data_IF_588472269398
#
_entry.id   IF_588472269398
#
_cell.length_a   1.000
_cell.length_b   1.000
_cell.length_c   1.000
_cell.angle_alpha   90.00
_cell.angle_beta   90.00
_cell.angle_gamma   90.00
#
_symmetry.space_group_name_H-M   'P 1'
#
loop_
_entity.id
_entity.type
_entity.pdbx_description
1 polymer ?
#
# COMPACT_ATOMS: atom_id res chain seq x y z
N UNK A 1 34.11 -13.04 -0.70
CA UNK A 1 33.80 -12.25 -1.78
C UNK A 1 32.21 -12.00 -1.68
N UNK A 2 31.81 -11.52 -0.65
CA UNK A 2 30.11 -11.89 -0.65
C UNK A 2 29.36 -10.88 -2.15
N UNK A 3 28.32 -11.47 -2.78
CA UNK A 3 28.19 -11.47 -3.94
C UNK A 3 27.19 -9.99 -3.38
N UNK A 4 27.49 -9.07 -4.33
CA UNK A 4 26.94 -7.47 -4.14
C UNK A 4 25.28 -7.47 -4.32
N UNK A 5 24.33 -7.96 -3.63
CA UNK A 5 23.01 -7.77 -3.83
C UNK A 5 22.53 -6.31 -4.34
N UNK A 6 22.57 -6.19 -5.80
CA UNK A 6 22.12 -5.83 -6.52
C UNK A 6 20.71 -5.04 -6.28
N UNK A 7 20.05 -4.24 -5.22
CA UNK A 7 18.96 -3.40 -4.96
C UNK A 7 18.20 -3.06 -6.20
N UNK A 8 17.96 -3.73 -6.99
CA UNK A 8 16.56 -3.16 -7.41
C UNK A 8 16.21 -2.19 -6.75
N UNK A 9 15.27 -1.20 -7.44
CA UNK A 9 14.55 -0.08 -6.92
C UNK A 9 13.60 -0.15 -7.76
N UNK A 10 12.30 0.00 -7.29
CA UNK A 10 11.15 0.20 -8.14
C UNK A 10 10.62 1.70 -7.72
N UNK A 11 10.83 1.75 -8.40
CA UNK A 11 10.60 3.44 -9.00
C UNK A 11 8.87 3.72 -8.79
N UNK A 12 7.77 4.68 -8.32
CA UNK A 12 6.61 4.97 -7.92
C UNK A 12 6.18 5.15 -9.63
N UNK A 13 5.13 5.22 -9.74
CA UNK A 13 4.77 5.53 -11.22
C UNK A 13 4.18 7.10 -10.94
N UNK A 14 4.30 8.18 -12.02
CA UNK A 14 4.76 9.26 -12.29
C UNK A 14 3.07 9.75 -12.44
N UNK A 15 1.99 8.94 -12.89
CA UNK A 15 0.75 9.22 -12.15
C UNK A 15 0.00 9.12 -10.79
N UNK A 16 0.49 8.41 -10.18
CA UNK A 16 0.11 7.67 -8.95
C UNK A 16 0.88 9.21 -7.97
N UNK A 17 2.36 9.75 -8.49
CA UNK A 17 2.44 10.67 -7.70
C UNK A 17 1.86 12.17 -8.32
N UNK A 18 1.56 12.33 -9.23
CA UNK A 18 1.07 13.13 -9.72
C UNK A 18 -0.49 14.18 -8.90
N UNK A 19 -1.30 12.30 -8.77
CA UNK A 19 -2.56 12.40 -7.87
C UNK A 19 -2.63 12.59 -6.55
N UNK A 20 -1.29 12.25 -6.06
CA UNK A 20 -0.47 12.68 -4.35
C UNK A 20 -1.04 14.29 -4.16
N UNK A 21 0.22 14.60 -5.24
CA UNK A 21 0.38 16.30 -5.37
C UNK A 21 -0.93 16.90 -5.89
N UNK A 22 -2.28 16.59 -6.52
CA UNK A 22 -3.27 16.90 -6.41
C UNK A 22 -3.99 16.97 -5.32
N UNK A 23 -4.20 15.71 -4.93
CA UNK A 23 -5.19 15.40 -3.53
C UNK A 23 -4.56 16.29 -1.78
N UNK A 24 -2.86 16.31 -2.12
CA UNK A 24 -2.51 17.20 -1.51
C UNK A 24 -2.80 19.08 -1.63
N UNK A 25 -2.87 19.47 -2.65
CA UNK A 25 -2.96 20.99 -3.34
C UNK A 25 -4.36 21.02 -2.76
N UNK A 26 -5.02 20.04 -3.46
CA UNK A 26 -6.67 20.54 -3.33
C UNK A 26 -6.77 20.57 -1.72
N UNK A 27 -6.77 19.83 -0.46
CA UNK A 27 -6.23 19.53 0.72
C UNK A 27 -5.65 21.51 1.60
N UNK A 28 -5.02 21.57 0.58
CA UNK A 28 -4.09 23.08 1.22
C UNK A 28 -5.15 24.69 0.50
N UNK A 29 -6.24 24.28 -0.31
CA UNK A 29 -6.54 25.31 -0.99
C UNK A 29 -7.67 26.40 0.60
N UNK A 30 -8.14 25.30 1.25
CA UNK A 30 -9.26 26.25 2.08
C UNK A 30 -7.81 26.72 3.06
N UNK A 31 -6.87 26.68 3.12
CA UNK A 31 -5.81 27.60 4.22
C UNK A 31 -5.61 28.02 3.17
N UNK A 32 -5.01 28.32 1.91
CA UNK A 32 -4.94 29.59 0.89
C UNK A 32 -6.01 30.25 0.98
N UNK A 33 -7.52 30.30 1.32
CA UNK A 33 -8.54 30.63 0.85
C UNK A 33 -8.77 31.64 1.93
N UNK A 34 -8.54 30.81 3.37
CA UNK A 34 -8.29 32.10 4.77
C UNK A 34 -7.02 32.55 4.67
N UNK A 35 -6.23 32.48 4.10
CA UNK A 35 -4.92 33.37 4.25
C UNK A 35 -5.43 34.62 3.11
N UNK A 36 -6.21 34.80 1.83
CA UNK A 36 -6.66 35.21 1.25
C UNK A 36 -7.59 36.28 1.57
N UNK A 37 -8.31 36.03 2.93
CA UNK A 37 -9.38 36.63 3.66
C UNK A 37 -8.53 37.41 4.48
N UNK A 38 -7.87 37.00 5.50
CA UNK A 38 -7.44 37.52 6.18
C UNK A 38 -6.63 38.81 5.61
N UNK A 39 -5.52 38.54 4.32
CA UNK A 39 -4.74 39.56 3.75
C UNK A 39 -6.05 41.27 3.33
N UNK A 40 -7.41 40.53 2.75
CA UNK A 40 -8.08 41.09 2.11
C UNK A 40 -9.18 42.20 3.39
N UNK A 41 -9.24 41.40 4.75
CA UNK A 41 -9.91 42.37 5.94
C UNK A 41 -8.64 43.07 6.39
N UNK A 42 -7.37 43.12 6.34
CA UNK A 42 -6.27 44.15 7.09
C UNK A 42 -6.18 45.02 5.94
N UNK A 43 -6.15 45.06 4.62
CA UNK A 43 -6.15 45.83 3.67
C UNK A 43 -7.77 46.76 3.45
N UNK A 44 -8.09 46.40 3.39
CA UNK A 44 -10.06 47.15 3.53
C UNK A 44 -10.58 47.68 4.52
N UNK A 45 -9.86 47.22 6.10
CA UNK A 45 -10.55 47.90 6.86
C UNK A 45 -9.35 47.88 8.18
N UNK A 46 -8.79 49.31 7.87
CA UNK A 46 -7.88 49.54 8.40
C UNK A 46 -8.61 50.06 10.78
N UNK A 47 -8.70 49.04 11.35
CA UNK A 47 -9.09 48.99 12.80
C UNK A 47 -8.25 48.15 13.65
N UNK A 48 -7.71 48.60 14.56
CA UNK A 48 -7.19 48.06 15.73
C UNK A 48 -7.49 46.75 15.92
N UNK A 49 -9.18 46.36 16.17
CA UNK A 49 -9.58 45.20 16.37
C UNK A 49 -9.75 44.49 15.10
N UNK A 50 -10.03 44.67 14.34
CA UNK A 50 -9.58 43.59 12.53
C UNK A 50 -8.41 43.03 12.46
N UNK A 51 -7.24 43.97 12.82
CA UNK A 51 -6.01 43.70 12.32
C UNK A 51 -6.02 42.35 13.40
N UNK A 52 -6.05 42.10 14.96
CA UNK A 52 -6.03 41.40 15.54
C UNK A 52 -6.89 40.25 15.21
N UNK A 53 -7.94 40.12 14.44
CA UNK A 53 -8.81 39.19 14.04
C UNK A 53 -8.03 38.31 13.01
N UNK A 54 -7.44 39.69 11.87
CA UNK A 54 -6.45 39.12 10.27
C UNK A 54 -5.55 38.62 10.99
N UNK A 55 -4.80 38.81 11.93
CA UNK A 55 -3.34 38.25 12.01
C UNK A 55 -4.31 36.80 12.91
N UNK A 56 -4.91 36.66 13.56
CA UNK A 56 -5.28 35.21 14.04
C UNK A 56 -5.78 34.50 13.16
N UNK A 57 -6.30 34.67 12.15
CA UNK A 57 -6.88 34.17 10.77
C UNK A 57 -5.82 33.84 9.86
N UNK A 58 -4.72 34.62 9.83
CA UNK A 58 -3.43 34.08 9.07
C UNK A 58 -2.94 33.12 9.69
N UNK A 59 -2.67 33.04 10.91
CA UNK A 59 -1.64 32.17 12.15
C UNK A 59 -2.09 30.53 11.73
N UNK A 60 -3.65 30.94 12.07
CA UNK A 60 -4.10 29.73 11.53
C UNK A 60 -4.42 29.19 10.06
N UNK A 61 -3.94 30.07 9.17
CA UNK A 61 -4.39 29.56 7.87
C UNK A 61 -2.79 28.89 7.82
N UNK A 62 -1.48 29.20 8.24
CA UNK A 62 -0.02 28.74 7.85
C UNK A 62 -0.11 27.78 8.68
N UNK A 63 -0.64 27.53 9.94
CA UNK A 63 -0.56 26.10 10.52
C UNK A 63 -1.30 25.05 10.13
N UNK A 64 -2.17 25.26 9.49
CA UNK A 64 -3.28 24.00 8.59
C UNK A 64 -2.64 24.28 7.04
N UNK A 65 -1.62 25.34 6.69
CA UNK A 65 -1.21 24.78 5.22
C UNK A 65 -0.05 23.95 5.75
N UNK A 66 1.33 23.94 7.03
CA UNK A 66 2.10 23.20 6.84
C UNK A 66 1.97 21.65 7.75
N UNK A 67 0.64 21.88 8.46
CA UNK A 67 0.09 20.33 8.98
C UNK A 67 -0.50 19.94 7.53
N UNK A 68 -1.29 19.98 6.24
CA UNK A 68 -1.51 19.44 5.81
C UNK A 68 -0.30 19.42 4.62
N UNK A 69 0.88 20.40 4.58
CA UNK A 69 2.28 19.74 3.80
C UNK A 69 2.66 18.74 5.10
N UNK A 70 3.27 18.66 5.86
CA UNK A 70 3.86 17.58 6.84
C UNK A 70 3.02 16.10 7.07
N UNK A 71 1.68 16.00 6.27
CA UNK A 71 1.04 15.01 6.44
C UNK A 71 1.09 14.34 5.26
N UNK A 72 1.28 15.11 4.02
CA UNK A 72 1.39 14.29 2.53
C UNK A 72 2.74 13.60 2.52
N UNK A 73 2.98 13.51 2.82
CA UNK A 73 4.52 12.27 3.29
C UNK A 73 4.39 11.34 2.35
N UNK A 74 5.27 10.81 1.18
CA UNK A 74 5.12 9.77 0.36
C UNK A 74 6.65 9.31 0.04
N UNK A 75 6.99 8.23 0.16
CA UNK A 75 8.31 7.72 -0.63
C UNK A 75 8.75 7.45 -2.10
N UNK A 76 8.81 7.50 -2.80
CA UNK A 76 9.07 8.00 -4.57
C UNK A 76 9.73 6.25 -4.97
N UNK A 77 10.72 5.96 -3.66
CA UNK A 77 11.86 4.64 -4.64
C UNK A 77 12.07 3.76 -3.03
N UNK A 78 11.04 2.14 -3.49
CA UNK A 78 11.20 1.19 -2.55
C UNK A 78 12.42 0.41 -2.90
N UNK A 79 12.60 -0.70 -1.88
CA UNK A 79 13.25 -1.81 -2.73
C UNK A 79 12.29 -2.71 -3.26
N UNK A 80 12.86 -3.16 -4.48
CA UNK A 80 11.77 -4.12 -5.17
C UNK A 80 11.81 -5.18 -4.52
N UNK A 81 10.27 -5.69 -4.13
CA UNK A 81 10.30 -6.96 -3.43
C UNK A 81 10.36 -8.24 -3.53
N UNK A 82 11.22 -8.45 -2.72
CA UNK A 82 11.73 -10.35 -3.27
C UNK A 82 10.41 -10.77 -4.22
N UNK A 83 10.59 -12.38 -4.78
CA UNK A 83 9.72 -12.57 -5.35
C UNK A 83 8.46 -13.11 -4.56
N UNK A 84 6.97 -13.41 -4.16
CA UNK A 84 6.56 -14.19 -3.82
C UNK A 84 6.52 -13.44 -2.34
N UNK A 85 6.72 -12.02 -2.06
CA UNK A 85 6.63 -11.46 -1.21
C UNK A 85 5.22 -10.88 -0.31
N UNK A 86 4.64 -10.71 0.53
CA UNK A 86 3.63 -10.20 1.35
C UNK A 86 4.44 -8.39 1.78
N UNK A 87 3.92 -7.30 1.08
CA UNK A 87 4.38 -6.26 1.45
C UNK A 87 3.28 -5.83 2.87
N UNK A 88 3.67 -4.65 2.77
CA UNK A 88 3.07 -4.20 4.29
C UNK A 88 2.27 -2.38 3.19
N UNK A 89 0.69 -2.69 3.39
CA UNK A 89 0.16 -1.51 2.22
C UNK A 89 0.21 -0.08 3.14
N UNK A 90 0.72 0.13 4.42
CA UNK A 90 0.47 1.37 4.94
C UNK A 90 1.89 1.41 5.50
N UNK A 91 2.21 2.93 5.73
CA UNK A 91 3.04 2.97 6.76
C UNK A 91 2.12 3.20 8.47
N UNK A 92 2.69 2.31 9.48
CA UNK A 92 2.27 2.60 10.75
C UNK A 92 2.98 1.61 11.65
N UNK A 93 2.86 1.54 13.07
CA UNK A 93 3.03 0.55 14.16
C UNK A 93 2.53 -0.68 14.21
N UNK A 94 3.00 -1.86 14.14
CA UNK A 94 1.86 -3.09 14.76
C UNK A 94 1.27 -2.71 15.88
N UNK A 95 0.06 -2.64 15.92
CA UNK A 95 -0.49 -2.61 17.13
C UNK A 95 -1.01 -3.83 17.87
N UNK A 96 -0.84 -4.84 17.02
CA UNK A 96 -1.12 -6.33 17.81
C UNK A 96 -1.60 -7.08 16.33
N UNK A 97 -0.75 -8.28 16.92
CA UNK A 97 -1.11 -9.61 15.89
C UNK A 97 -1.38 -10.63 16.92
N UNK A 98 -2.27 -11.20 17.05
CA UNK A 98 -3.53 -12.52 17.18
C UNK A 98 -3.99 -13.26 16.33
N UNK A 99 -3.15 -14.69 16.56
CA UNK A 99 -3.94 -15.51 15.91
C UNK A 99 -4.34 -16.72 16.73
N UNK A 100 -5.65 -17.52 16.22
CA UNK A 100 -5.69 -18.91 16.81
C UNK A 100 -5.52 -19.54 15.19
N UNK A 101 -5.49 -20.98 15.71
CA UNK A 101 -4.91 -22.53 14.47
C UNK A 101 -5.79 -22.13 12.75
N UNK A 102 -7.12 -21.36 12.99
CA UNK A 102 -7.98 -21.38 11.87
C UNK A 102 -7.30 -19.49 11.14
N UNK A 103 -7.12 -18.38 12.08
CA UNK A 103 -6.95 -17.26 11.75
C UNK A 103 -6.01 -16.20 12.06
N UNK A 104 -5.00 -15.82 11.75
CA UNK A 104 -4.34 -14.39 12.60
C UNK A 104 -4.80 -13.56 11.80
N UNK A 105 -4.68 -12.50 12.88
CA UNK A 105 -5.02 -10.67 12.33
C UNK A 105 -3.97 -10.01 13.19
N UNK A 106 -3.28 -9.50 12.15
CA UNK A 106 -2.46 -8.39 12.39
C UNK A 106 -3.36 -7.12 11.92
N UNK A 107 -2.62 -5.91 12.75
CA UNK A 107 -3.58 -4.66 12.35
C UNK A 107 -1.96 -3.79 12.91
N UNK A 108 -1.79 -2.66 11.57
CA UNK A 108 -1.22 -1.84 11.56
C UNK A 108 -2.02 -0.62 11.84
N UNK A 109 -1.26 -0.03 12.64
CA UNK A 109 -2.10 1.48 13.15
C UNK A 109 -1.08 2.34 12.58
N UNK A 110 -1.67 3.85 11.77
CA UNK A 110 -0.86 4.72 11.77
C UNK A 110 -1.65 5.42 11.99
N UNK A 111 -0.39 6.93 12.52
CA UNK A 111 -0.89 8.07 12.65
C UNK A 111 -1.08 9.63 11.69
N UNK A 112 -1.04 10.32 12.46
CA UNK A 112 -1.13 11.60 11.54
C UNK A 112 -0.01 12.03 10.48
N UNK A 113 1.38 11.67 10.76
CA UNK A 113 2.59 11.89 10.19
C UNK A 113 2.51 10.97 9.44
N UNK A 114 2.10 9.40 9.75
CA UNK A 114 2.82 8.46 8.48
C UNK A 114 2.75 9.05 7.17
N UNK A 115 3.51 8.28 6.50
CA UNK A 115 2.85 8.62 4.65
C UNK A 115 1.52 8.21 4.70
N UNK A 116 1.31 9.20 3.70
CA UNK A 116 -0.25 8.72 2.79
C UNK A 116 -0.56 7.79 2.06
N UNK A 117 0.72 7.39 1.13
CA UNK A 117 0.53 6.22 0.25
C UNK A 117 0.38 5.00 0.82
N UNK A 118 -1.02 3.90 -0.08
CA UNK A 118 -1.36 3.07 -0.15
C UNK A 118 -0.43 1.80 -1.20
N UNK A 119 0.33 0.96 -0.77
CA UNK A 119 1.04 0.13 -1.63
C UNK A 119 0.37 -1.25 -2.01
N UNK A 120 0.28 -2.01 -3.12
CA UNK A 120 -0.21 -3.01 -2.93
C UNK A 120 0.91 -4.12 -2.48
N UNK A 121 0.24 -4.89 -2.25
CA UNK A 121 1.08 -5.61 -1.04
C UNK A 121 1.20 -7.13 -2.05
N UNK A 122 0.62 -7.21 -2.70
CA UNK A 122 1.28 -8.68 -4.13
C UNK A 122 0.72 -7.95 -5.59
N UNK A 123 1.41 -8.65 -6.38
CA UNK A 123 1.13 -8.85 -7.93
C UNK A 123 -0.41 -9.58 -7.77
N UNK A 124 -0.66 -10.31 -6.93
CA UNK A 124 -2.40 -10.79 -7.41
C UNK A 124 -2.79 -10.24 -6.62
N UNK A 125 -3.17 -9.29 -5.86
CA UNK A 125 -3.88 -8.32 -5.40
C UNK A 125 -5.05 -7.78 -5.96
N UNK A 126 -6.32 -8.07 -5.64
CA UNK A 126 -7.82 -7.47 -5.79
C UNK A 126 -8.29 -6.45 -5.04
N UNK A 127 -9.15 -5.43 -5.67
CA UNK A 127 -9.59 -4.52 -5.04
C UNK A 127 -11.23 -5.02 -5.06
N UNK A 128 -11.80 -5.23 -3.99
CA UNK A 128 -13.61 -5.61 -4.00
C UNK A 128 -14.10 -4.66 -2.52
N UNK A 129 -15.42 -4.10 -3.37
CA UNK A 129 -16.01 -3.49 -2.24
C UNK A 129 -14.95 -2.69 -1.31
N UNK A 130 -14.11 -1.78 -1.46
CA UNK A 130 -13.28 -1.11 -0.73
C UNK A 130 -12.34 -1.95 0.37
N UNK A 131 -12.29 -3.61 0.20
CA UNK A 131 -11.03 -4.23 1.22
C UNK A 131 -10.42 -4.69 -0.32
N UNK A 132 -9.01 -5.06 -0.02
CA UNK A 132 -8.07 -5.40 -0.85
C UNK A 132 -7.90 -6.98 -0.15
N UNK A 133 -8.20 -8.02 -1.79
CA UNK A 133 -8.11 -9.36 -1.13
C UNK A 133 -6.65 -9.89 -2.18
N UNK A 134 -6.44 -10.82 -1.82
CA UNK A 134 -5.37 -11.86 -1.94
C UNK A 134 -5.40 -13.53 -2.03
N UNK A 135 -5.73 -13.91 -3.07
CA UNK A 135 -5.70 -15.59 -2.71
C UNK A 135 -4.00 -16.48 -2.47
N UNK A 136 -4.10 -16.99 -1.52
CA UNK A 136 -2.93 -17.79 -1.57
C UNK A 136 -3.34 -19.18 -1.37
N UNK A 137 -2.39 -20.19 -1.04
CA UNK A 137 -2.83 -21.46 -1.07
C UNK A 137 -3.01 -21.86 0.50
N UNK A 138 -3.13 -21.26 1.02
CA UNK A 138 -3.75 -21.48 2.75
C UNK A 138 -5.04 -21.24 2.56
N UNK A 139 -5.60 -19.91 1.54
CA UNK A 139 -6.64 -19.30 1.70
C UNK A 139 -6.60 -17.71 0.95
N UNK A 140 -7.86 -17.23 1.60
CA UNK A 140 -7.59 -15.75 1.27
C UNK A 140 -7.63 -14.58 2.38
N UNK A 141 -6.67 -14.15 2.07
CA UNK A 141 -5.50 -13.08 2.40
C UNK A 141 -6.93 -11.69 2.47
N UNK A 142 -7.33 -11.35 3.47
CA UNK A 142 -7.53 -9.71 2.99
C UNK A 142 -7.14 -8.49 4.09
N UNK A 143 -7.34 -7.35 3.02
CA UNK A 143 -6.68 -6.22 4.16
C UNK A 143 -8.27 -5.46 3.81
N UNK A 144 -8.70 -5.06 5.33
CA UNK A 144 -9.41 -3.92 5.68
C UNK A 144 -8.91 -2.85 6.45
N UNK A 145 -9.18 -1.85 5.92
CA UNK A 145 -8.27 -0.45 6.01
C UNK A 145 -9.98 0.58 6.66
N UNK A 146 -9.25 0.93 7.93
CA UNK A 146 -9.91 1.83 8.35
C UNK A 146 -10.02 3.43 8.56
N UNK A 147 -9.91 3.87 7.86
CA UNK A 147 -9.59 5.40 7.39
C UNK A 147 -11.18 6.48 7.48
N UNK A 148 -10.66 7.27 7.83
CA UNK A 148 -12.08 8.64 7.83
C UNK A 148 -12.13 8.84 5.88
N UNK A 149 -10.55 9.05 5.69
CA UNK A 149 -10.28 9.46 4.16
C UNK A 149 -9.62 8.63 3.65
N UNK A 150 -10.07 7.90 2.66
CA UNK A 150 -9.29 6.44 1.88
C UNK A 150 -9.82 7.33 0.86
N UNK A 151 -8.94 7.27 -0.29
CA UNK A 151 -9.00 7.55 -1.91
C UNK A 151 -8.26 6.33 -2.54
N UNK A 152 -8.90 5.77 -3.38
CA UNK A 152 -8.12 4.37 -4.73
C UNK A 152 -7.76 5.22 -5.74
N UNK A 153 -6.91 5.00 -6.27
CA UNK A 153 -6.76 5.37 -7.72
C UNK A 153 -7.56 4.37 -8.19
N UNK A 154 -8.12 5.02 -9.68
CA UNK A 154 -8.30 4.60 -10.61
C UNK A 154 -7.33 3.87 -11.88
N UNK A 155 -7.59 2.95 -12.76
CA UNK A 155 -6.58 2.32 -13.77
C UNK A 155 -5.55 2.56 -12.76
N UNK A 156 -5.34 1.64 -11.90
CA UNK A 156 -3.51 1.96 -11.47
C UNK A 156 -3.60 0.20 -11.56
N UNK A 157 -2.52 -0.08 -11.94
CA UNK A 157 -1.95 -2.37 -11.91
C UNK A 157 -1.56 -2.46 -10.59
N UNK A 158 -2.11 -3.52 -10.40
CA UNK A 158 -2.21 -4.08 -8.77
C UNK A 158 -0.64 -4.61 -9.25
N UNK A 159 0.56 -4.39 -9.33
CA UNK A 159 1.75 -4.99 -8.84
C UNK A 159 2.52 -4.46 -7.15
N UNK A 160 2.91 -5.25 -7.02
CA UNK A 160 3.48 -5.41 -5.81
C UNK A 160 4.52 -4.29 -5.42
N UNK A 161 4.16 -3.55 -4.57
CA UNK A 161 4.68 -2.02 -3.93
C UNK A 161 4.66 -0.84 -5.28
N UNK A 162 3.67 -0.95 -6.32
CA UNK A 162 2.83 0.57 -6.30
C UNK A 162 1.92 0.79 -5.80
N UNK A 163 1.91 2.41 -5.88
CA UNK A 163 0.89 2.68 -5.19
C UNK A 163 -0.60 3.10 -5.77
N UNK A 164 -1.09 2.26 -4.84
CA UNK A 164 -3.05 1.97 -5.53
C UNK A 164 -4.24 3.17 -4.77
N UNK A 165 -3.51 4.11 -3.67
CA UNK A 165 -3.96 5.03 -3.08
C UNK A 165 -3.63 5.82 -2.15
N UNK A 166 -4.57 6.43 -1.43
CA UNK A 166 -4.12 7.43 -0.13
C UNK A 166 -4.78 7.32 0.82
N UNK A 167 -4.31 7.07 2.02
CA UNK A 167 -4.81 6.92 3.11
C UNK A 167 -4.36 8.57 4.58
N UNK A 168 -5.24 9.28 4.13
CA UNK A 168 -5.21 10.54 4.92
C UNK A 168 -5.53 10.38 6.61
N UNK A 169 -4.78 11.07 7.51
CA UNK A 169 -5.00 11.24 8.81
C UNK A 169 -4.42 9.84 9.31
N UNK A 170 -5.33 9.71 10.52
CA UNK A 170 -5.27 8.54 11.47
C UNK A 170 -5.99 7.30 10.89
N UNK A 171 -5.84 6.16 11.34
CA UNK A 171 -6.29 4.98 10.74
C UNK A 171 -5.99 3.85 11.12
N UNK A 172 -5.81 2.39 10.30
CA UNK A 172 -5.37 1.63 10.25
C UNK A 172 -5.37 0.52 9.46
N UNK A 173 -4.66 -0.42 9.14
CA UNK A 173 -4.92 -1.47 8.43
C UNK A 173 -5.24 -3.06 9.01
N UNK A 174 -6.10 -3.83 8.84
CA UNK A 174 -6.35 -5.09 9.82
C UNK A 174 -5.99 -6.10 8.57
N UNK A 175 -5.04 -6.78 8.61
CA UNK A 175 -4.91 -7.58 7.73
C UNK A 175 -5.41 -9.25 8.36
N UNK A 176 -5.91 -9.73 7.61
CA UNK A 176 -6.47 -11.64 8.04
C UNK A 176 -6.23 -12.26 7.08
N UNK A 177 -5.58 -13.06 7.52
CA UNK A 177 -4.19 -14.36 7.56
C UNK A 177 -5.22 -15.58 7.91
N UNK A 178 -5.52 -16.48 6.51
CA UNK A 178 -5.51 -17.96 7.00
C UNK A 178 -4.51 -18.72 7.94
N UNK A 179 -4.71 -19.80 8.53
CA UNK A 179 -4.03 -20.03 9.82
C UNK A 179 -3.10 -19.67 10.53
N UNK A 180 -2.09 -19.73 10.64
CA UNK A 180 -0.95 -19.09 11.70
C UNK A 180 0.47 -18.74 10.59
N UNK A 181 0.00 -17.51 9.78
CA UNK A 181 1.75 -17.32 8.83
C UNK A 181 2.60 -17.05 9.42
N UNK A 182 4.08 -17.00 8.62
CA UNK A 182 5.29 -16.72 9.44
C UNK A 182 5.73 -15.18 8.84
N UNK A 183 4.65 -14.96 10.02
CA UNK A 183 5.27 -12.75 10.61
C UNK A 183 6.62 -12.46 10.47
N UNK A 184 7.38 -11.99 9.89
CA UNK A 184 9.01 -11.21 10.18
C UNK A 184 9.03 -10.45 11.00
N UNK A 185 7.91 -9.52 11.28
CA UNK A 185 7.76 -8.30 12.44
C UNK A 185 6.57 -8.72 13.42
N UNK A 186 6.64 -8.27 14.32
CA UNK A 186 6.46 -8.44 15.84
C UNK A 186 5.44 -6.94 16.49
N UNK A 187 4.21 -7.70 17.18
CA UNK A 187 4.00 -6.41 18.33
C UNK A 187 4.71 -5.41 18.12
N UNK A 188 4.64 -4.03 17.96
CA UNK A 188 5.24 -2.98 18.29
C UNK A 188 6.23 -2.12 17.28
N UNK A 189 6.39 -3.35 16.45
CA UNK A 189 7.40 -2.93 15.34
C UNK A 189 6.87 -1.53 14.14
N UNK A 190 8.35 -0.50 14.34
CA UNK A 190 7.33 0.33 12.83
C UNK A 190 7.75 -0.14 11.29
N UNK A 191 6.62 -0.10 10.47
CA UNK A 191 6.67 -0.73 8.93
C UNK A 191 6.27 0.10 8.46
N UNK A 192 6.93 0.07 7.42
CA UNK A 192 6.90 1.44 6.13
C UNK A 192 6.13 0.51 5.25
N UNK A 193 5.11 1.41 4.18
CA UNK A 193 5.17 1.12 3.09
C UNK A 193 5.69 0.47 1.98
N UNK A 194 5.21 -0.97 1.75
CA UNK A 194 6.06 -1.73 1.11
C UNK A 194 7.39 -2.68 1.78
N UNK A 195 7.11 -2.24 3.06
CA UNK A 195 8.18 -3.46 4.04
C UNK A 195 7.52 -4.85 3.48
N UNK A 196 8.81 -5.88 3.40
CA UNK A 196 8.04 -6.99 3.98
C UNK A 196 7.34 -7.32 4.86
N UNK A 197 6.21 -8.04 5.36
CA UNK A 197 5.58 -8.56 6.28
C UNK A 197 5.65 -10.29 6.07
N UNK A 198 5.78 -10.57 5.30
CA UNK A 198 5.53 -12.28 4.87
C UNK A 198 6.44 -12.80 3.66
N UNK A 199 7.57 -13.59 3.86
CA UNK A 199 8.20 -14.25 2.56
C UNK A 199 7.44 -15.41 2.71
N UNK A 200 7.99 -15.97 1.22
CA UNK A 200 7.20 -17.22 0.51
C UNK A 200 6.22 -17.57 0.91
N UNK A 201 5.28 -16.28 0.05
CA UNK A 201 3.83 -16.62 0.02
C UNK A 201 3.64 -17.18 -1.57
N UNK A 202 2.94 -18.28 -0.56
CA UNK A 202 2.33 -19.28 -2.33
C UNK A 202 0.90 -19.03 -2.84
N UNK A 203 1.34 -18.49 -3.27
CA UNK A 203 -0.31 -18.12 -4.43
C UNK A 203 -0.76 -19.32 -5.28
N UNK A 204 -2.19 -19.28 -5.46
CA UNK A 204 -2.52 -20.11 -6.02
C UNK A 204 -2.54 -20.55 -7.73
N UNK A 205 -1.70 -19.02 -8.15
CA UNK A 205 -1.46 -18.98 -9.34
C UNK A 205 -0.42 -19.94 -10.10
N UNK A 206 0.42 -20.35 -9.15
CA UNK A 206 2.02 -20.33 -9.64
C UNK A 206 1.75 -22.35 -9.99
N UNK A 207 0.87 -22.63 -10.01
CA UNK A 207 0.61 -24.39 -9.90
C UNK A 207 0.44 -24.65 -11.98
N UNK A 208 0.06 -23.69 -12.47
CA UNK A 208 -0.50 -23.99 -13.72
C UNK A 208 0.62 -23.63 -14.97
N UNK A 209 1.47 -22.95 -14.64
CA UNK A 209 2.48 -22.64 -15.86
C UNK A 209 3.44 -23.81 -15.72
N UNK A 210 3.99 -24.41 -14.80
CA UNK A 210 5.26 -25.31 -14.84
C UNK A 210 4.66 -26.94 -14.90
N UNK A 211 3.94 -27.43 -15.57
CA UNK A 211 3.19 -28.86 -15.95
C UNK A 211 3.66 -28.46 -17.38
N UNK A 212 4.95 -28.80 -18.02
CA UNK A 212 5.25 -29.01 -19.15
C UNK A 212 4.57 -30.41 -19.33
N UNK A 213 3.71 -30.25 -20.53
CA UNK A 213 3.16 -31.65 -20.69
C UNK A 213 3.93 -32.79 -20.97
N UNK A 214 4.57 -34.32 -20.14
CA UNK A 214 5.07 -35.39 -20.30
C UNK A 214 4.52 -35.00 -21.70
N UNK A 215 5.42 -35.56 -22.46
CA UNK A 215 5.27 -36.21 -24.01
C UNK A 215 5.20 -37.70 -23.62
N UNK A 216 4.00 -38.37 -23.63
CA UNK A 216 3.86 -39.72 -23.57
C UNK A 216 4.59 -40.32 -24.60
N UNK A 217 5.99 -40.50 -23.98
CA UNK A 217 6.72 -41.60 -25.24
C UNK A 217 6.20 -42.56 -25.87
N UNK A 218 5.41 -42.40 -26.71
CA UNK A 218 5.54 -43.46 -27.75
C UNK A 218 6.37 -44.63 -27.77
N UNK A 219 5.45 -45.77 -27.09
CA UNK A 219 6.34 -47.17 -27.28
C UNK A 219 6.42 -47.59 -28.71
N UNK A 220 7.45 -47.95 -28.79
CA UNK A 220 7.71 -48.52 -30.22
C UNK A 220 7.41 -49.93 -30.91
N UNK A 221 7.02 -49.44 -31.76
CA UNK A 221 5.77 -50.39 -32.46
C UNK A 221 6.15 -52.29 -31.54
N UNK A 222 5.89 -53.58 -31.32
CA UNK A 222 6.39 -54.48 -31.39
C UNK A 222 6.50 -55.48 -32.74
N UNK A 223 7.67 -55.98 -33.19
CA UNK A 223 7.62 -56.36 -34.38
C UNK A 223 6.37 -57.71 -34.42
N UNK A 224 5.99 -57.67 -35.94
CA UNK A 224 4.67 -58.57 -36.52
C UNK A 224 5.80 -60.16 -36.58
N UNK A 225 5.07 -60.90 -35.66
CA UNK A 225 5.93 -61.99 -35.94
C UNK A 225 5.45 -62.55 -37.37
N UNK A 226 6.14 -63.29 -38.16
CA UNK A 226 5.56 -63.68 -39.52
C UNK A 226 5.17 -65.30 -39.33
N UNK A 227 4.47 -65.21 -39.61
CA UNK A 227 4.03 -66.77 -39.68
C UNK A 227 4.27 -67.58 -40.37
N UNK A 228 4.85 -68.34 -40.75
CA UNK A 228 5.44 -69.10 -41.90
C UNK A 228 4.99 -70.91 -41.34
N UNK A 229 3.82 -71.30 -42.27
CA UNK A 229 3.50 -72.46 -42.60
C UNK A 229 2.36 -73.16 -41.79
#
# INVERSE_FOLDING_TARGET
>A
MMPEKSHKILLSDADSLRRIKFAQFRSQVPALALLAIAIALNALVPSHNLYSVALVLALVAVVWYLIVGFSFRFRQKIAAPPANALLSPIQGRIAFSRGNEDVTLLNIRKVLLDRVEIRCPHDSSRLEDGILHLDSVAGKISFRFDFRRLQWFPDVEFKAGNIIGIAIGKGGCTVTFPGQPKLICQTGDQVDAGDVLMEDLVTGQTTLQDEKPRILEVIPDLPEGKDEL
#
